data_IF_158866351802
#
_entry.id   IF_158866351802
#
_cell.length_a   1.000
_cell.length_b   1.000
_cell.length_c   1.000
_cell.angle_alpha   90.00
_cell.angle_beta   90.00
_cell.angle_gamma   90.00
#
_symmetry.space_group_name_H-M   'P 1'
#
loop_
_entity.id
_entity.type
_entity.pdbx_description
1 polymer ?
#
# COMPACT_ATOMS: atom_id res chain seq x y z
N UNK A 1 -1.84 -3.10 0.08
CA UNK A 1 -2.92 -2.74 0.05
C UNK A 1 -4.49 -3.18 -0.03
N UNK A 2 -4.79 -2.46 -1.09
CA UNK A 2 -5.92 -2.01 -0.99
C UNK A 2 -6.61 -3.05 -1.97
N UNK A 3 -6.11 -3.85 -2.75
CA UNK A 3 -6.42 -5.01 -3.75
C UNK A 3 -7.04 -6.06 -2.53
N UNK A 4 -6.06 -6.13 -1.38
CA UNK A 4 -6.28 -7.33 -0.29
C UNK A 4 -8.09 -6.50 0.34
N UNK A 5 -8.15 -5.93 1.04
CA UNK A 5 -9.38 -5.35 1.37
C UNK A 5 -10.57 -5.70 0.93
N UNK A 6 -10.45 -5.30 -0.30
CA UNK A 6 -11.99 -6.04 -0.99
C UNK A 6 -11.56 -7.58 -1.48
N UNK A 7 -10.39 -8.53 -1.33
CA UNK A 7 -10.73 -10.00 -1.34
C UNK A 7 -11.00 -10.43 0.25
N UNK A 8 -9.96 -9.57 1.33
CA UNK A 8 -10.41 -9.93 2.79
C UNK A 8 -11.64 -9.69 3.20
N UNK A 9 -12.45 -8.42 2.25
CA UNK A 9 -13.63 -8.22 2.92
C UNK A 9 -15.12 -9.12 1.66
N UNK A 10 -14.66 -10.40 0.94
CA UNK A 10 -15.31 -11.03 0.09
C UNK A 10 -16.70 -11.57 0.77
N UNK A 11 -17.82 -11.08 1.52
CA UNK A 11 -18.45 -11.42 2.21
C UNK A 11 -19.41 -12.28 0.75
N UNK A 12 -19.35 -12.73 -0.42
CA UNK A 12 -19.66 -14.03 -1.36
C UNK A 12 -19.07 -14.99 -0.49
N UNK A 13 -18.07 -14.86 -0.41
CA UNK A 13 -17.43 -16.24 -0.23
C UNK A 13 -17.75 -16.81 1.05
N UNK A 14 -18.21 -15.90 2.40
CA UNK A 14 -18.44 -16.47 3.54
C UNK A 14 -20.38 -16.69 3.56
N UNK A 15 -21.02 -16.35 3.06
CA UNK A 15 -22.68 -16.46 2.60
C UNK A 15 -22.82 -15.54 3.60
N UNK A 16 -22.49 -14.38 4.37
CA UNK A 16 -22.67 -13.16 5.52
C UNK A 16 -22.90 -11.84 4.74
N UNK A 17 -24.36 -11.21 5.33
CA UNK A 17 -24.25 -9.65 4.41
C UNK A 17 -23.53 -8.72 5.17
N UNK A 18 -22.82 -8.96 6.52
CA UNK A 18 -21.73 -8.35 7.14
C UNK A 18 -20.68 -9.14 7.51
N UNK A 19 -19.18 -8.41 8.02
CA UNK A 19 -18.29 -8.90 8.76
C UNK A 19 -17.32 -8.28 9.09
N UNK A 20 -16.44 -8.36 10.21
CA UNK A 20 -15.54 -7.81 10.66
C UNK A 20 -14.28 -8.53 9.77
N UNK A 21 -13.48 -7.83 10.28
CA UNK A 21 -11.85 -8.27 8.84
C UNK A 21 -10.92 -7.35 9.65
N UNK A 22 -9.63 -8.34 9.70
CA UNK A 22 -7.90 -8.01 10.13
C UNK A 22 -7.48 -8.38 9.07
N UNK A 23 -6.57 -7.68 8.19
CA UNK A 23 -5.41 -7.72 7.88
C UNK A 23 -4.12 -7.17 8.41
N UNK A 24 -2.62 -8.36 8.51
CA UNK A 24 -1.66 -7.74 8.62
C UNK A 24 -0.76 -7.93 7.07
N UNK A 25 0.38 -7.30 7.49
CA UNK A 25 1.48 -7.25 6.60
C UNK A 25 2.78 -6.97 6.83
N UNK A 26 3.61 -7.82 6.07
CA UNK A 26 4.87 -7.45 6.14
C UNK A 26 5.51 -7.55 4.84
N UNK A 27 6.60 -6.45 4.44
CA UNK A 27 7.48 -5.78 3.51
C UNK A 27 8.87 -5.98 3.67
N UNK A 28 9.93 -6.08 3.05
CA UNK A 28 11.21 -5.94 2.39
C UNK A 28 11.47 -5.66 1.41
N UNK A 29 11.86 -4.28 1.01
CA UNK A 29 11.64 -3.27 0.11
C UNK A 29 13.02 -2.70 -0.54
N UNK A 30 13.88 -2.93 -1.50
CA UNK A 30 14.71 -1.59 -1.85
C UNK A 30 13.62 -1.07 -2.92
N UNK A 31 14.01 0.51 -2.68
CA UNK A 31 13.39 1.41 -3.55
C UNK A 31 14.40 2.32 -4.12
N UNK A 32 14.43 2.24 -5.18
CA UNK A 32 15.34 3.53 -6.18
C UNK A 32 14.93 4.75 -6.35
N UNK A 33 15.77 5.56 -5.95
CA UNK A 33 14.79 6.93 -5.54
C UNK A 33 16.09 8.24 -6.07
N UNK A 34 16.98 7.40 -6.82
CA UNK A 34 18.12 7.93 -7.48
C UNK A 34 19.66 7.78 -7.19
N UNK A 35 19.63 7.23 -5.26
CA UNK A 35 20.22 6.32 -5.15
C UNK A 35 19.10 5.36 -4.54
N UNK A 36 19.11 4.56 -3.03
CA UNK A 36 18.31 3.76 -2.87
C UNK A 36 17.83 3.67 -1.25
N UNK A 37 16.77 3.49 -1.11
CA UNK A 37 15.94 3.60 0.03
C UNK A 37 15.70 1.52 0.19
N UNK A 38 16.13 1.05 1.32
CA UNK A 38 15.65 -0.09 2.09
C UNK A 38 14.75 0.51 3.06
N UNK A 39 13.70 -0.50 2.54
CA UNK A 39 12.66 -0.59 4.00
C UNK A 39 11.72 -1.66 4.40
N UNK A 40 11.63 -1.93 5.26
CA UNK A 40 11.43 -2.97 6.12
C UNK A 40 9.98 -2.37 7.26
N UNK A 41 9.05 -2.71 7.10
CA UNK A 41 7.49 -2.48 7.64
C UNK A 41 6.53 -3.67 8.11
N UNK A 42 5.88 -3.42 8.68
CA UNK A 42 4.48 -3.80 9.19
C UNK A 42 3.38 -3.18 8.71
N UNK A 43 1.94 -3.72 8.78
CA UNK A 43 0.83 -2.67 8.21
C UNK A 43 -0.17 -3.75 9.13
N UNK A 44 -0.87 -3.32 9.51
CA UNK A 44 -1.80 -3.65 10.15
C UNK A 44 -3.62 -2.71 9.81
N UNK A 45 -4.70 -3.10 8.90
CA UNK A 45 -5.90 -2.90 9.17
C UNK A 45 -6.62 -3.76 9.52
N UNK A 46 -7.98 -3.26 10.01
CA UNK A 46 -9.28 -3.56 11.16
C UNK A 46 -10.55 -2.93 10.39
N UNK A 47 -11.38 -3.89 10.36
CA UNK A 47 -12.63 -3.05 9.90
C UNK A 47 -13.37 -3.68 9.74
N UNK A 48 -14.50 -3.18 9.43
CA UNK A 48 -15.97 -3.85 8.82
C UNK A 48 -16.79 -3.63 7.91
N UNK A 49 -17.50 -4.53 6.91
CA UNK A 49 -17.83 -4.40 5.81
C UNK A 49 -19.49 -4.99 5.65
N UNK A 50 -19.85 -4.40 4.89
CA UNK A 50 -21.27 -5.03 4.25
C UNK A 50 -21.49 -5.51 3.26
N UNK A 51 -22.20 -6.32 2.98
CA UNK A 51 -22.29 -6.37 1.66
C UNK A 51 -24.08 -6.30 1.16
N UNK A 52 -24.11 -5.96 0.24
CA UNK A 52 -25.78 -5.63 -0.19
C UNK A 52 -26.25 -6.08 -1.57
N UNK A 53 -27.03 -7.28 -1.69
CA UNK A 53 -27.00 -7.65 -3.10
C UNK A 53 -27.81 -6.77 -3.36
N UNK A 54 -27.63 -6.84 -5.42
CA UNK A 54 -29.31 -6.37 -6.28
C UNK A 54 -29.41 -6.94 -6.93
N UNK A 55 -30.37 -6.56 -7.78
CA UNK A 55 -30.63 -7.60 -9.12
C UNK A 55 -30.12 -7.02 -10.08
N UNK A 56 -28.88 -6.15 -10.36
CA UNK A 56 -27.49 -5.93 -11.35
C UNK A 56 -26.27 -6.50 -11.02
N UNK A 57 -26.43 -7.15 -9.07
CA UNK A 57 -24.89 -7.54 -8.93
C UNK A 57 -25.23 -7.39 -7.90
N UNK A 58 -23.67 -6.96 -7.09
CA UNK A 58 -23.29 -7.00 -5.62
C UNK A 58 -23.05 -5.95 -4.74
N UNK A 59 -22.97 -5.02 -4.21
CA UNK A 59 -22.83 -4.30 -3.49
C UNK A 59 -21.84 -4.19 -2.12
N UNK A 60 -20.67 -4.52 -2.16
CA UNK A 60 -19.35 -4.38 -0.86
C UNK A 60 -19.11 -3.05 -0.60
N UNK A 61 -19.36 -2.72 0.51
CA UNK A 61 -18.71 -1.19 1.19
C UNK A 61 -18.13 -1.68 2.63
N UNK A 62 -17.24 -0.41 3.07
CA UNK A 62 -16.95 -0.85 4.64
C UNK A 62 -16.02 0.12 5.02
N UNK A 63 -15.54 0.60 6.25
CA UNK A 63 -14.53 1.00 7.01
C UNK A 63 -13.89 0.28 7.23
N UNK A 64 -12.26 0.89 7.55
CA UNK A 64 -11.23 0.46 8.40
C UNK A 64 -10.41 1.15 9.02
N UNK A 65 -9.70 1.18 10.05
CA UNK A 65 -8.22 1.87 10.68
C UNK A 65 -7.30 0.80 10.19
N UNK A 66 -6.06 1.78 9.79
CA UNK A 66 -5.32 1.38 9.86
C UNK A 66 -4.23 1.72 10.35
N UNK A 67 -3.02 0.85 10.13
CA UNK A 67 -1.60 1.21 11.26
C UNK A 67 -0.74 0.70 10.32
N UNK A 68 0.77 1.43 10.34
CA UNK A 68 2.06 1.22 9.92
C UNK A 68 2.87 1.65 10.61
N UNK A 69 3.91 0.44 10.75
CA UNK A 69 5.39 0.97 11.06
C UNK A 69 6.58 0.50 10.44
N UNK A 70 7.30 0.89 10.00
CA UNK A 70 8.61 0.82 9.53
C UNK A 70 9.83 1.49 9.57
N UNK A 71 10.91 0.70 9.38
CA UNK A 71 12.54 1.15 9.77
C UNK A 71 12.80 1.32 7.94
N UNK A 72 13.60 2.15 7.99
CA UNK A 72 14.19 2.59 6.82
C UNK A 72 15.91 2.85 6.68
N UNK A 73 16.42 2.60 5.70
CA UNK A 73 17.89 2.85 5.90
C UNK A 73 18.29 3.37 3.92
N UNK A 74 18.67 4.55 4.39
CA UNK A 74 18.57 5.76 3.44
C UNK A 74 20.39 5.79 2.47
N UNK A 75 20.56 5.35 1.46
CA UNK A 75 21.82 5.38 0.86
C UNK A 75 21.97 5.76 -0.32
N UNK A 76 22.74 7.19 -0.10
CA UNK A 76 23.00 8.11 -1.27
C UNK A 76 24.41 7.49 -1.99
N UNK A 77 24.88 8.04 -3.00
CA UNK A 77 25.79 7.59 -4.42
C UNK A 77 27.15 7.78 -3.72
N UNK A 78 27.18 8.73 -2.88
CA UNK A 78 28.65 9.38 -1.93
C UNK A 78 28.98 8.19 -0.79
N UNK A 79 28.00 7.21 -0.39
CA UNK A 79 28.44 6.59 0.49
C UNK A 79 27.79 6.68 1.51
N UNK A 80 27.00 7.90 1.71
CA UNK A 80 26.44 8.45 3.05
C UNK A 80 25.45 7.93 3.18
N UNK A 81 24.67 7.48 4.82
CA UNK A 81 23.83 6.39 5.04
C UNK A 81 22.84 7.33 6.31
N UNK A 82 21.50 7.02 6.38
CA UNK A 82 21.00 7.82 7.09
C UNK A 82 19.90 6.66 7.68
N UNK A 83 19.20 6.83 8.62
CA UNK A 83 18.32 5.78 9.70
C UNK A 83 17.08 6.29 9.47
N UNK A 84 15.72 5.97 9.70
CA UNK A 84 14.99 6.48 9.75
C UNK A 84 13.49 5.32 10.22
N UNK A 85 12.40 5.85 11.73
CA UNK A 85 11.70 4.83 11.27
C UNK A 85 10.35 5.98 11.33
N UNK A 86 9.44 5.12 10.19
CA UNK A 86 7.84 6.26 10.13
C UNK A 86 6.53 5.23 10.86
N UNK A 87 5.76 5.67 11.59
CA UNK A 87 4.41 5.28 11.71
C UNK A 87 3.58 5.80 11.00
N UNK A 88 2.02 5.88 11.26
CA UNK A 88 0.90 5.73 10.48
C UNK A 88 0.04 5.49 11.22
N UNK A 89 -1.11 6.57 11.61
CA UNK A 89 -2.40 5.79 11.75
C UNK A 89 -3.30 6.87 10.95
N UNK A 90 -3.99 5.76 10.10
CA UNK A 90 -5.12 6.14 9.37
C UNK A 90 -6.51 5.94 9.47
N UNK A 91 -7.72 6.12 8.91
CA UNK A 91 -9.00 5.56 8.22
C UNK A 91 -9.44 5.24 6.80
N UNK A 92 -9.90 4.51 6.56
CA UNK A 92 -10.45 3.90 5.43
C UNK A 92 -11.60 3.60 5.03
N UNK A 93 -12.22 4.79 4.20
CA UNK A 93 -13.17 3.82 3.52
C UNK A 93 -13.38 3.34 1.84
N UNK A 94 -14.20 2.38 1.54
CA UNK A 94 -13.80 1.91 0.74
C UNK A 94 -15.51 0.89 -0.21
N UNK A 95 -15.65 1.16 -1.46
CA UNK A 95 -16.59 0.23 -2.21
C UNK A 95 -16.20 -0.54 -3.47
N UNK A 96 -17.16 -1.62 -3.43
CA UNK A 96 -17.06 -2.82 -4.51
C UNK A 96 -18.49 -2.93 -5.24
N UNK A 97 -18.19 -2.85 -6.50
CA UNK A 97 -19.81 -2.75 -7.43
C UNK A 97 -19.38 -4.26 -8.06
N UNK A 98 -20.13 -5.34 -7.97
CA UNK A 98 -19.55 -6.55 -8.92
C UNK A 98 -21.31 -6.73 -9.49
N UNK A 99 -21.02 -6.31 -10.83
CA UNK A 99 -22.03 -7.02 -11.86
C UNK A 99 -21.95 -8.12 -12.24
N UNK A 100 -23.28 -8.62 -12.26
CA UNK A 100 -23.43 -10.20 -12.84
C UNK A 100 -23.00 -11.09 -13.74
N UNK A 101 -22.59 -9.85 -14.56
CA UNK A 101 -21.71 -10.49 -15.69
C UNK A 101 -20.49 -10.65 -15.67
N UNK A 102 -19.82 -10.06 -14.47
CA UNK A 102 -18.71 -10.23 -13.84
C UNK A 102 -17.51 -8.66 -13.53
N UNK A 103 -18.14 -7.93 -14.38
CA UNK A 103 -17.22 -6.44 -14.53
C UNK A 103 -17.75 -5.93 -12.91
N UNK A 104 -16.38 -4.73 -13.01
CA UNK A 104 -16.64 -4.66 -11.26
C UNK A 104 -16.03 -3.27 -11.23
N UNK A 105 -16.02 -1.98 -10.21
CA UNK A 105 -16.26 -1.33 -10.09
C UNK A 105 -15.50 -1.02 -8.72
N UNK A 106 -14.76 -0.29 -7.89
CA UNK A 106 -13.50 -0.04 -7.08
C UNK A 106 -13.70 1.11 -6.91
N UNK A 107 -13.51 2.01 -5.67
CA UNK A 107 -13.02 2.94 -5.24
C UNK A 107 -12.51 2.72 -3.40
N UNK A 108 -11.60 4.01 -3.58
CA UNK A 108 -11.53 4.20 -2.04
C UNK A 108 -10.92 5.35 -1.78
N UNK A 109 -11.34 5.97 -0.31
CA UNK A 109 -10.77 7.52 0.37
C UNK A 109 -9.86 6.70 1.49
N UNK A 110 -8.45 7.11 1.58
CA UNK A 110 -7.66 7.08 3.09
C UNK A 110 -7.50 8.46 3.41
N UNK A 111 -7.50 8.61 4.71
CA UNK A 111 -6.69 9.93 5.39
C UNK A 111 -6.45 9.43 6.86
N UNK A 112 -4.84 9.94 7.02
CA UNK A 112 -4.97 9.96 8.53
C UNK A 112 -2.89 10.89 8.35
N UNK A 113 -2.50 10.32 9.54
CA UNK A 113 -1.05 11.16 9.60
C UNK A 113 0.11 10.28 9.59
N UNK A 114 1.11 10.67 9.21
CA UNK A 114 2.53 9.90 9.46
C UNK A 114 3.29 10.66 10.15
N UNK A 115 4.23 9.77 11.35
CA UNK A 115 5.21 10.75 11.89
C UNK A 115 6.84 10.13 11.37
N UNK A 116 7.48 10.52 11.19
CA UNK A 116 9.07 9.90 11.03
C UNK A 116 9.95 10.56 12.16
N UNK A 117 10.86 9.73 12.11
CA UNK A 117 12.13 10.05 13.16
C UNK A 117 14.03 9.47 11.94
N UNK A 118 14.23 10.26 11.89
CA UNK A 118 15.28 10.40 11.02
C UNK A 118 16.72 10.68 11.48
N UNK A 119 17.91 9.74 11.44
CA UNK A 119 18.68 10.40 11.92
C UNK A 119 19.54 9.56 10.92
N UNK A 120 20.85 10.63 10.71
CA UNK A 120 22.16 10.14 10.16
C UNK A 120 23.31 10.76 10.99
N UNK A 121 24.49 10.00 11.03
CA UNK A 121 25.58 10.09 11.70
C UNK A 121 27.02 10.47 11.06
N UNK A 122 26.46 9.95 9.23
CA UNK A 122 27.60 10.22 8.20
C UNK A 122 27.09 11.51 7.17
N UNK A 123 26.07 12.70 7.94
CA UNK A 123 25.52 13.66 7.29
C UNK A 123 25.61 14.76 8.26
N UNK A 124 27.10 15.55 8.39
CA UNK A 124 27.62 16.31 9.21
C UNK A 124 27.19 17.29 9.22
N UNK A 125 26.78 17.91 10.32
CA UNK A 125 26.79 19.40 10.89
C UNK A 125 27.73 20.37 10.81
N UNK A 126 28.04 21.74 10.19
CA UNK A 126 29.21 22.31 10.37
C UNK A 126 29.47 22.11 12.00
N UNK A 127 29.09 21.88 12.81
CA UNK A 127 29.71 22.28 14.46
C UNK A 127 29.94 20.26 14.72
N UNK A 128 30.22 19.52 13.61
CA UNK A 128 30.43 18.08 13.80
C UNK A 128 29.72 17.10 14.61
N UNK A 129 28.24 17.47 14.35
CA UNK A 129 27.45 16.70 15.03
C UNK A 129 26.29 15.77 13.83
N UNK A 130 26.16 14.87 14.31
CA UNK A 130 25.35 14.15 12.75
C UNK A 130 24.02 14.77 12.60
N UNK A 131 23.61 14.61 11.54
CA UNK A 131 21.97 15.06 11.31
C UNK A 131 20.68 14.31 12.41
N UNK A 132 19.56 14.71 12.66
CA UNK A 132 18.58 14.42 13.16
C UNK A 132 17.53 15.12 13.23
N UNK A 133 16.05 14.85 12.72
CA UNK A 133 14.99 15.62 12.38
C UNK A 133 13.53 14.47 12.92
N UNK A 134 12.36 15.13 13.40
CA UNK A 134 11.25 14.67 13.74
C UNK A 134 10.66 15.61 12.54
N UNK A 135 9.69 14.60 11.68
CA UNK A 135 9.00 15.56 10.97
C UNK A 135 7.39 14.82 11.13
N UNK A 136 6.21 14.99 11.08
CA UNK A 136 4.78 15.08 10.86
C UNK A 136 3.91 15.20 9.39
N UNK A 137 3.46 14.69 8.66
CA UNK A 137 2.52 14.84 7.79
C UNK A 137 1.08 14.19 7.90
N UNK A 138 0.06 14.83 7.48
CA UNK A 138 -0.93 14.56 7.19
C UNK A 138 -0.91 14.11 5.41
N UNK A 139 -2.06 12.57 5.33
CA UNK A 139 -2.26 12.02 4.20
C UNK A 139 -3.60 11.85 3.73
N UNK A 140 -4.13 12.46 2.00
CA UNK A 140 -5.21 11.72 1.99
C UNK A 140 -4.30 11.02 0.66
N UNK A 141 -5.52 9.85 0.88
CA UNK A 141 -5.06 9.18 -0.46
C UNK A 141 -6.37 8.85 -1.08
N UNK A 142 -6.55 8.70 -2.04
CA UNK A 142 -7.26 7.80 -3.31
C UNK A 142 -7.31 6.51 -3.87
N UNK A 143 -8.07 5.33 -4.50
CA UNK A 143 -8.01 4.73 -5.41
C UNK A 143 -9.27 4.43 -5.85
N UNK A 144 -8.86 4.29 -7.29
CA UNK A 144 -10.02 4.14 -8.17
C UNK A 144 -9.90 2.50 -9.43
N UNK A 145 -10.42 1.28 -9.50
CA UNK A 145 -10.10 0.37 -9.74
C UNK A 145 -11.68 -0.30 -10.67
N UNK A 146 -11.31 -0.62 -12.01
CA UNK A 146 -12.33 -0.87 -12.73
C UNK A 146 -11.39 -2.93 -13.50
N UNK A 147 -12.28 -3.62 -13.38
CA UNK A 147 -12.23 -5.16 -14.02
C UNK A 147 -13.13 -5.82 -14.36
N UNK A 148 -13.01 -7.33 -14.56
CA UNK A 148 -13.76 -8.31 -15.17
C UNK A 148 -13.15 -9.57 -14.77
N UNK A 149 -13.85 -10.33 -14.26
CA UNK A 149 -13.84 -11.71 -13.35
C UNK A 149 -14.86 -12.49 -14.83
N UNK A 150 -13.83 -13.29 -15.49
CA UNK A 150 -14.13 -14.16 -16.40
C UNK A 150 -14.00 -15.97 -16.01
N UNK A 151 -14.91 -16.33 -15.78
CA UNK A 151 -15.56 -17.61 -14.81
C UNK A 151 -14.88 -18.49 -16.40
N UNK A 152 -14.04 -19.32 -16.20
CA UNK A 152 -13.46 -20.16 -17.04
C UNK A 152 -13.82 -21.91 -16.63
N UNK A 153 -14.67 -22.13 -16.04
CA UNK A 153 -15.04 -23.57 -15.75
C UNK A 153 -15.79 -23.03 -13.83
N UNK A 154 -16.32 -24.03 -13.50
CA UNK A 154 -17.26 -23.90 -12.13
C UNK A 154 -16.05 -23.79 -11.14
N UNK A 155 -15.23 -23.89 -11.47
CA UNK A 155 -14.29 -24.04 -9.99
C UNK A 155 -12.66 -22.32 -10.34
N UNK A 156 -12.52 -21.95 -11.66
CA UNK A 156 -11.61 -21.32 -11.89
C UNK A 156 -11.76 -20.12 -12.67
N UNK A 157 -11.61 -18.93 -12.29
CA UNK A 157 -11.84 -17.61 -12.91
C UNK A 157 -10.37 -17.12 -13.08
N UNK A 158 -10.58 -15.92 -14.34
CA UNK A 158 -9.64 -14.82 -14.32
C UNK A 158 -9.53 -13.58 -14.09
N UNK A 159 -9.15 -12.74 -12.93
CA UNK A 159 -9.64 -11.27 -13.20
C UNK A 159 -8.55 -10.79 -13.71
N UNK A 160 -9.01 -9.57 -14.74
CA UNK A 160 -8.32 -8.77 -15.36
C UNK A 160 -8.66 -7.47 -14.73
N UNK A 161 -7.93 -6.40 -14.45
CA UNK A 161 -8.19 -5.03 -14.34
C UNK A 161 -7.19 -3.78 -14.45
N UNK A 162 -7.81 -2.56 -14.28
CA UNK A 162 -6.57 -1.10 -14.18
C UNK A 162 -7.14 -0.61 -13.37
N UNK A 163 -6.31 0.02 -12.33
CA UNK A 163 -6.25 0.64 -11.14
C UNK A 163 -5.55 2.15 -11.29
N UNK A 164 -6.25 3.04 -10.76
CA UNK A 164 -5.70 4.22 -10.44
C UNK A 164 -5.03 4.81 -9.12
N UNK A 165 -3.79 5.32 -8.50
CA UNK A 165 -3.79 5.47 -7.33
C UNK A 165 -3.03 6.92 -7.15
N UNK A 166 -4.02 7.70 -6.41
CA UNK A 166 -3.67 9.00 -6.03
C UNK A 166 -3.49 9.24 -4.26
N UNK A 167 -2.36 9.76 -4.22
CA UNK A 167 -1.85 10.07 -2.68
C UNK A 167 -1.23 11.62 -2.74
N UNK A 168 -1.61 12.57 -1.80
CA UNK A 168 -1.12 13.59 -0.99
C UNK A 168 -1.05 13.63 0.31
N UNK A 169 0.60 13.95 0.93
CA UNK A 169 0.76 13.82 2.01
C UNK A 169 1.71 15.83 1.58
N UNK A 170 1.35 15.99 3.03
CA UNK A 170 1.38 17.77 3.63
C UNK A 170 2.84 18.28 3.19
N UNK A 171 3.83 19.02 3.21
CA UNK A 171 4.39 19.44 4.10
C UNK A 171 4.75 19.61 5.14
N UNK A 172 6.08 19.31 5.59
CA UNK A 172 6.39 19.69 7.29
C UNK A 172 7.80 20.50 7.30
N UNK A 173 7.74 21.48 8.55
CA UNK A 173 9.16 21.72 8.57
C UNK A 173 9.91 21.16 9.70
N UNK A 174 10.57 20.53 9.72
CA UNK A 174 11.60 20.10 10.75
C UNK A 174 12.81 20.41 11.39
N UNK A 175 12.72 20.81 13.02
CA UNK A 175 13.86 21.11 13.32
C UNK A 175 15.06 20.22 13.16
N UNK A 176 15.94 20.03 13.07
CA UNK A 176 17.84 19.79 13.20
C UNK A 176 17.92 19.85 15.00
N UNK A 177 18.76 18.28 14.54
CA UNK A 177 19.26 18.71 15.85
C UNK A 177 20.14 20.01 16.03
N UNK A 178 20.63 20.67 15.13
CA UNK A 178 21.43 21.85 15.26
C UNK A 178 20.57 23.20 15.69
N UNK A 179 19.23 23.33 15.81
CA UNK A 179 18.70 24.30 15.51
C UNK A 179 17.96 25.14 14.57
N UNK A 180 18.48 24.75 13.03
CA UNK A 180 18.11 25.05 11.99
C UNK A 180 16.99 23.90 11.64
N UNK A 181 16.03 24.59 10.32
CA UNK A 181 15.08 23.97 9.88
C UNK A 181 15.18 23.64 8.16
N UNK A 182 14.49 22.48 8.44
CA UNK A 182 14.46 21.91 7.06
C UNK A 182 12.52 22.35 6.79
N UNK A 183 12.49 22.68 5.42
CA UNK A 183 11.43 22.74 4.70
C UNK A 183 11.12 21.55 3.78
N UNK A 184 10.21 20.52 4.19
CA UNK A 184 9.96 19.83 3.33
C UNK A 184 7.62 20.44 2.16
N UNK A 185 8.63 19.78 1.22
CA UNK A 185 7.23 20.11 0.45
C UNK A 185 5.98 18.93 0.62
N UNK A 186 4.89 19.68 -0.08
CA UNK A 186 4.26 18.33 0.07
C UNK A 186 4.40 17.68 -1.84
N UNK A 187 4.25 16.31 -1.01
CA UNK A 187 4.42 15.08 -2.06
C UNK A 187 2.98 14.70 -2.37
N UNK A 188 2.94 14.12 -3.99
CA UNK A 188 2.16 13.81 -5.04
C UNK A 188 2.78 12.51 -5.47
N UNK A 189 1.62 11.53 -5.24
CA UNK A 189 1.80 10.17 -6.09
C UNK A 189 0.95 9.96 -7.40
N UNK A 190 0.85 9.66 -8.14
CA UNK A 190 0.20 9.00 -9.17
C UNK A 190 0.74 7.97 -9.93
N UNK A 191 -0.25 7.07 -9.60
CA UNK A 191 0.56 5.45 -9.79
C UNK A 191 -1.02 4.64 -11.03
N UNK A 192 -0.69 4.22 -11.70
CA UNK A 192 -1.17 3.32 -12.40
C UNK A 192 -0.78 2.12 -12.31
N UNK A 193 -1.75 1.06 -12.59
CA UNK A 193 -1.40 -0.33 -12.36
C UNK A 193 -2.74 -1.46 -12.94
N UNK A 194 -2.01 -2.11 -14.31
CA UNK A 194 -2.64 -3.48 -14.78
C UNK A 194 -2.54 -4.69 -14.07
N UNK A 195 -3.48 -5.54 -14.23
CA UNK A 195 -2.59 -6.72 -14.07
C UNK A 195 -3.88 -7.93 -14.27
N UNK A 196 -3.54 -9.09 -13.85
CA UNK A 196 -4.26 -10.31 -14.41
C UNK A 196 -3.86 -11.29 -13.14
N UNK A 197 -4.86 -11.95 -12.75
CA UNK A 197 -4.98 -12.68 -11.38
C UNK A 197 -6.14 -13.97 -11.93
N UNK A 198 -5.59 -15.26 -11.85
CA UNK A 198 -6.21 -16.49 -11.89
C UNK A 198 -6.79 -17.09 -10.55
N UNK A 199 -7.50 -17.46 -10.76
CA UNK A 199 -7.91 -18.27 -9.24
C UNK A 199 -8.80 -19.48 -9.26
N UNK A 200 -8.03 -20.37 -8.46
CA UNK A 200 -8.72 -21.45 -8.43
C UNK A 200 -9.75 -22.16 -6.96
N UNK A 201 -10.61 -22.12 -6.73
CA UNK A 201 -11.25 -22.97 -5.49
C UNK A 201 -11.62 -23.94 -5.54
N UNK A 202 -11.06 -24.66 -4.74
CA UNK A 202 -11.83 -26.09 -4.20
C UNK A 202 -12.57 -26.51 -2.95
N UNK A 203 -14.08 -26.13 -2.73
CA UNK A 203 -14.69 -26.18 -1.89
C UNK A 203 -14.18 -25.30 -0.29
N UNK A 204 -13.86 -25.68 0.47
CA UNK A 204 -12.60 -24.48 1.77
C UNK A 204 -11.66 -24.04 1.27
N UNK A 205 -11.04 -24.50 0.04
CA UNK A 205 -9.38 -23.96 -0.03
C UNK A 205 -9.89 -23.18 -1.35
N UNK A 206 -8.83 -21.53 -1.77
CA UNK A 206 -9.00 -21.04 -2.39
C UNK A 206 -7.37 -21.01 -2.87
N UNK A 207 -7.22 -21.02 -4.14
CA UNK A 207 -5.52 -20.34 -4.44
C UNK A 207 -5.45 -19.47 -5.50
N UNK A 208 -4.83 -18.24 -5.71
CA UNK A 208 -4.33 -17.28 -6.56
C UNK A 208 -3.05 -16.96 -6.92
N UNK A 209 -2.95 -16.74 -8.23
CA UNK A 209 -1.59 -16.27 -8.53
C UNK A 209 -1.60 -15.26 -9.64
N UNK A 210 -1.05 -13.85 -9.34
CA UNK A 210 -1.46 -12.27 -10.11
C UNK A 210 0.02 -11.92 -10.79
N UNK A 211 0.14 -11.56 -11.76
CA UNK A 211 0.98 -10.71 -12.00
C UNK A 211 0.51 -8.86 -12.50
N UNK A 212 0.93 -8.36 -12.05
CA UNK A 212 0.23 -7.10 -12.31
C UNK A 212 1.80 -5.77 -12.72
N UNK A 213 1.63 -4.74 -13.43
CA UNK A 213 2.85 -3.90 -13.66
C UNK A 213 2.14 -2.47 -13.18
N UNK A 214 2.78 -1.93 -12.26
CA UNK A 214 2.59 -0.73 -11.60
C UNK A 214 3.80 0.57 -12.28
N UNK A 215 3.32 1.57 -12.71
CA UNK A 215 4.09 2.60 -12.69
C UNK A 215 3.25 3.81 -12.06
N UNK A 216 4.75 4.68 -11.55
CA UNK A 216 4.34 5.48 -11.12
C UNK A 216 5.06 6.77 -11.34
N UNK A 217 4.14 8.05 -11.62
CA UNK A 217 4.46 9.38 -12.67
C UNK A 217 4.96 10.14 -11.84
N UNK A 218 4.60 10.30 -10.58
CA UNK A 218 5.16 11.17 -10.06
C UNK A 218 6.42 10.61 -8.66
N UNK A 219 5.57 11.56 -7.43
CA UNK A 219 6.73 10.76 -5.82
C UNK A 219 8.02 11.40 -5.95
N UNK A 220 8.41 13.01 -6.29
CA UNK A 220 9.21 13.42 -6.40
C UNK A 220 9.10 14.13 -4.47
N UNK A 221 9.98 13.76 -3.80
CA UNK A 221 10.68 14.11 -2.69
C UNK A 221 11.44 15.47 -2.39
N UNK A 222 10.73 16.77 -2.35
CA UNK A 222 11.36 18.16 -2.61
C UNK A 222 11.50 18.80 -1.16
N UNK A 223 13.07 19.37 -0.90
CA UNK A 223 13.06 19.66 0.18
C UNK A 223 14.01 21.23 0.20
N UNK A 224 14.22 22.17 1.15
CA UNK A 224 14.94 23.05 1.23
C UNK A 224 15.78 23.10 2.38
N UNK A 225 16.94 24.01 2.31
CA UNK A 225 17.40 24.05 3.66
C UNK A 225 18.30 25.78 3.07
N UNK A 226 17.60 26.70 4.21
CA UNK A 226 18.31 28.25 4.33
C UNK A 226 17.83 29.02 2.68
N UNK A 227 16.60 28.27 1.70
CA UNK A 227 16.23 28.65 0.78
C UNK A 227 16.91 27.80 -0.51
N UNK A 228 17.87 27.27 -0.28
CA UNK A 228 18.51 26.31 -1.10
C UNK A 228 17.86 24.82 -1.36
N UNK A 229 17.51 24.49 -2.64
CA UNK A 229 17.14 23.46 -2.75
C UNK A 229 18.08 21.80 -2.85
N UNK A 230 18.02 20.95 -2.26
CA UNK A 230 18.18 19.97 -1.44
C UNK A 230 17.69 18.83 -2.52
N UNK A 231 18.98 17.76 -3.12
CA UNK A 231 18.53 16.70 -3.81
C UNK A 231 17.28 16.34 -3.81
N UNK A 232 16.89 15.74 -5.15
CA UNK A 232 15.17 15.68 -4.96
C UNK A 232 14.92 13.89 -5.40
N UNK A 233 14.98 13.37 -4.42
CA UNK A 233 14.79 11.78 -4.17
C UNK A 233 13.49 12.05 -5.34
N UNK A 234 13.23 10.64 -6.44
CA UNK A 234 11.81 10.34 -6.81
C UNK A 234 11.67 8.91 -6.90
N UNK A 235 9.93 8.70 -7.00
CA UNK A 235 9.70 7.09 -6.89
C UNK A 235 9.27 7.53 -8.00
N UNK A 236 9.70 7.85 -8.85
CA UNK A 236 9.52 7.40 -10.53
C UNK A 236 9.89 5.96 -11.59
N UNK A 237 9.23 5.37 -12.06
CA UNK A 237 9.39 4.63 -12.78
C UNK A 237 8.39 3.20 -12.46
N UNK A 238 8.78 1.90 -13.34
CA UNK A 238 7.69 0.77 -13.18
C UNK A 238 8.26 -0.19 -12.18
N UNK A 239 7.19 -1.16 -11.48
CA UNK A 239 7.21 -2.21 -10.73
C UNK A 239 6.35 -3.91 -11.12
N UNK A 240 7.22 -4.47 -11.80
CA UNK A 240 6.71 -5.79 -11.95
C UNK A 240 5.81 -6.69 -10.46
N UNK A 241 4.85 -6.48 -10.56
CA UNK A 241 4.95 -7.89 -9.03
C UNK A 241 4.20 -8.51 -9.27
N UNK A 242 4.69 -9.78 -8.93
CA UNK A 242 3.79 -10.97 -9.04
C UNK A 242 3.05 -11.53 -7.61
N UNK A 243 2.33 -12.42 -7.37
CA UNK A 243 1.73 -12.78 -6.03
C UNK A 243 1.40 -14.09 -6.40
N UNK A 244 0.98 -14.71 -5.15
CA UNK A 244 0.64 -16.23 -4.97
C UNK A 244 0.07 -16.24 -3.87
N UNK A 245 -1.20 -16.67 -3.68
CA UNK A 245 -1.45 -16.90 -2.22
C UNK A 245 -2.90 -18.57 -2.17
N UNK A 246 -3.25 -18.27 -0.97
CA UNK A 246 -4.36 -19.23 -0.68
C UNK A 246 -4.95 -18.84 0.45
N UNK A 247 -6.86 -19.07 0.01
CA UNK A 247 -7.53 -18.99 0.52
C UNK A 247 -8.19 -20.16 1.29
N UNK A 248 -8.37 -20.07 2.96
CA UNK A 248 -8.82 -21.14 3.45
C UNK A 248 -10.55 -20.80 4.42
N UNK A 249 -11.24 -21.17 4.05
CA UNK A 249 -12.33 -21.30 5.05
C UNK A 249 -12.98 -22.36 6.26
N UNK A 250 -13.02 -21.47 7.22
CA UNK A 250 -13.34 -22.94 8.61
C UNK A 250 -14.29 -21.71 9.28
N UNK A 251 -15.24 -22.65 9.70
CA UNK A 251 -16.37 -22.32 10.70
C UNK A 251 -16.73 -21.26 10.30
N UNK A 252 -17.14 -20.78 9.32
CA UNK A 252 -17.79 -19.22 9.31
C UNK A 252 -16.92 -18.61 8.63
N UNK A 253 -15.57 -18.89 9.37
CA UNK A 253 -14.47 -17.41 8.99
C UNK A 253 -13.49 -17.63 7.73
N UNK A 254 -12.91 -17.08 7.14
CA UNK A 254 -12.14 -17.11 5.95
C UNK A 254 -10.52 -16.55 6.49
N UNK A 255 -9.87 -17.20 6.19
CA UNK A 255 -8.48 -16.69 6.01
C UNK A 255 -7.64 -16.90 4.83
N UNK A 256 -6.77 -15.63 4.82
CA UNK A 256 -6.11 -15.72 3.33
C UNK A 256 -4.78 -15.25 3.76
N UNK A 257 -3.89 -16.14 2.88
CA UNK A 257 -2.35 -15.57 2.84
C UNK A 257 -1.70 -15.32 1.57
N UNK A 258 -0.97 -14.10 1.48
CA UNK A 258 -0.14 -13.68 -0.12
C UNK A 258 0.56 -13.30 0.24
N UNK A 259 1.64 -14.07 -0.81
CA UNK A 259 3.17 -13.24 -0.80
C UNK A 259 3.45 -12.94 -2.21
N UNK A 260 3.99 -11.93 -2.28
CA UNK A 260 4.50 -10.61 -2.99
C UNK A 260 5.55 -10.25 -3.54
N UNK A 261 5.67 -10.80 -5.00
CA UNK A 261 7.75 -10.18 -5.12
C UNK A 261 7.58 -9.18 -5.85
N UNK A 262 8.85 -8.11 -5.97
CA UNK A 262 8.38 -7.05 -6.51
C UNK A 262 9.95 -6.72 -7.07
N UNK A 263 9.73 -6.31 -8.77
CA UNK A 263 11.10 -5.54 -9.28
C UNK A 263 11.03 -5.04 -10.19
N UNK A 264 11.60 -4.18 -10.45
CA UNK A 264 11.96 -2.73 -11.10
C UNK A 264 12.59 -1.56 -9.83
N UNK A 265 11.66 -0.73 -10.15
CA UNK A 265 11.87 0.46 -9.09
C UNK A 265 12.18 0.10 -7.79
N UNK A 266 10.88 -0.48 -7.32
CA UNK A 266 10.92 -1.71 -5.90
C UNK A 266 11.48 -2.97 -6.21
N UNK A 267 12.38 -3.65 -5.78
CA UNK A 267 12.61 -5.11 -5.53
C UNK A 267 12.63 -5.46 -4.05
N UNK A 268 11.95 -6.65 -3.56
CA UNK A 268 11.94 -7.53 -2.56
C UNK A 268 10.60 -8.48 -2.32
N UNK A 269 9.87 -8.54 -1.28
CA UNK A 269 9.13 -8.97 -0.54
C UNK A 269 8.26 -8.62 -0.17
N UNK A 270 6.76 -9.37 0.31
CA UNK A 270 5.94 -8.97 0.73
C UNK A 270 5.09 -10.54 1.12
N UNK A 271 4.46 -10.32 2.71
CA UNK A 271 4.02 -11.16 3.11
C UNK A 271 2.16 -10.42 3.50
N UNK A 272 0.83 -10.90 3.63
CA UNK A 272 -0.07 -10.47 4.14
C UNK A 272 -0.75 -11.67 4.33
N UNK A 273 -1.35 -11.83 5.85
CA UNK A 273 -2.39 -12.35 6.59
C UNK A 273 -3.51 -11.42 6.63
N UNK A 274 -4.77 -12.12 6.39
CA UNK A 274 -6.01 -11.97 6.48
C UNK A 274 -6.95 -12.98 7.29
N UNK A 275 -7.85 -12.60 7.71
CA UNK A 275 -8.87 -13.04 8.53
C UNK A 275 -10.26 -12.08 8.35
N UNK A 276 -11.68 -12.82 7.84
CA UNK A 276 -12.70 -12.41 7.68
C UNK A 276 -13.54 -13.26 8.49
N UNK A 277 -14.58 -12.92 9.73
CA UNK A 277 -15.34 -13.35 10.38
C UNK A 277 -16.87 -12.60 11.11
#
# INVERSE_FOLDING_TARGET
GLNSLYQDANLNQTGANESGFVQAGATDRDITTGSYVNLKGVTLDAGYAWNKPSVSGNWLYGVAAEYGYSHYTTHLDDGTKGKGKAWNLGANVFSNYLWNNGLYAQVSLRAGRVWNDYRSDDFIHANGTGVRYKSNANYLASHVGFGKVWQLGENNSLDTYVKYFYSHTSGDEAKLSSGETYHFSSVRSKRGRVGVQYNHNLNNLGMHFGVAYEREWNGDVRAQYQGYALPTPTMKGGTTIAEAGVDYKLAGKQFNTTLQGYTGRQKGLGIRFGMTF
#
